data_IF_874184509188
#
_entry.id   IF_874184509188
#
_cell.length_a   1.000
_cell.length_b   1.000
_cell.length_c   1.000
_cell.angle_alpha   90.00
_cell.angle_beta   90.00
_cell.angle_gamma   90.00
#
_symmetry.space_group_name_H-M   'P 1'
#
loop_
_entity.id
_entity.type
_entity.pdbx_description
1 polymer ?
#
# COMPACT_ATOMS: atom_id res chain seq x y z
N UNK A 1 21.51 10.02 -7.98
CA UNK A 1 20.54 10.54 -8.30
C UNK A 1 19.84 9.55 -8.87
N UNK A 2 19.52 8.76 -9.13
CA UNK A 2 18.75 7.36 -10.07
C UNK A 2 17.89 7.00 -9.08
N UNK A 3 17.51 6.96 -8.09
CA UNK A 3 16.36 6.21 -7.19
C UNK A 3 15.74 7.00 -5.73
N UNK A 4 16.05 8.71 -6.35
CA UNK A 4 15.13 9.35 -5.70
C UNK A 4 13.13 9.53 -6.54
N UNK A 5 12.47 9.98 -5.58
CA UNK A 5 11.33 10.15 -5.80
C UNK A 5 11.10 11.84 -7.02
N UNK A 6 10.86 10.97 -8.29
CA UNK A 6 9.02 9.78 -8.35
C UNK A 6 9.85 9.00 -9.24
N UNK A 7 11.42 8.85 -9.30
CA UNK A 7 11.74 7.41 -10.19
C UNK A 7 11.09 6.17 -9.61
N UNK A 8 10.43 5.27 -10.74
CA UNK A 8 10.45 3.78 -10.31
C UNK A 8 11.31 2.76 -10.94
N UNK A 9 11.53 1.77 -11.05
CA UNK A 9 12.62 0.21 -11.44
C UNK A 9 12.31 0.31 -13.05
N UNK A 10 13.02 0.58 -14.15
CA UNK A 10 13.30 0.23 -15.35
C UNK A 10 12.73 -1.26 -15.70
N UNK A 11 13.06 -2.36 -15.13
CA UNK A 11 12.16 -3.29 -15.79
C UNK A 11 10.70 -3.87 -15.58
N UNK A 12 10.05 -2.73 -14.71
CA UNK A 12 8.91 -2.81 -14.42
C UNK A 12 7.89 -1.66 -14.77
N UNK A 13 8.89 -0.61 -14.68
CA UNK A 13 7.83 0.29 -15.72
C UNK A 13 7.19 0.32 -16.66
N UNK A 14 7.23 -0.32 -17.79
CA UNK A 14 6.37 -0.39 -19.18
C UNK A 14 4.66 -0.99 -18.22
N UNK A 15 5.10 -2.19 -17.83
CA UNK A 15 4.04 -3.08 -16.89
C UNK A 15 3.31 -1.71 -16.08
N UNK A 16 3.66 -1.64 -15.42
CA UNK A 16 3.48 -0.59 -14.22
C UNK A 16 2.25 0.72 -14.44
N UNK A 17 3.15 1.27 -16.10
CA UNK A 17 2.47 2.23 -16.60
C UNK A 17 1.12 2.02 -17.00
N UNK A 18 0.95 0.56 -17.80
CA UNK A 18 -0.04 0.00 -18.66
C UNK A 18 -1.39 -0.48 -17.27
N UNK A 19 -0.87 -0.66 -16.13
CA UNK A 19 -1.81 -1.20 -14.99
C UNK A 19 -2.05 -0.13 -13.77
N UNK A 20 -1.35 0.88 -13.71
CA UNK A 20 -1.63 2.08 -12.89
C UNK A 20 -1.49 3.51 -12.80
N UNK A 21 -2.92 4.05 -12.81
CA UNK A 21 -2.57 5.67 -13.65
C UNK A 21 -1.15 6.65 -12.69
N UNK A 22 -0.77 6.10 -11.88
CA UNK A 22 0.33 6.68 -11.05
C UNK A 22 1.32 5.73 -10.78
N UNK A 23 2.14 5.43 -11.51
CA UNK A 23 3.07 3.94 -11.08
C UNK A 23 4.26 4.27 -10.23
N UNK A 24 4.30 5.63 -9.87
CA UNK A 24 5.38 6.22 -8.71
C UNK A 24 4.74 5.58 -7.17
N UNK A 25 2.95 6.44 -6.97
CA UNK A 25 2.90 5.72 -6.06
C UNK A 25 2.88 4.40 -5.86
N UNK A 26 2.10 3.58 -6.88
CA UNK A 26 1.95 2.26 -6.43
C UNK A 26 3.56 1.62 -6.22
N UNK A 27 4.72 1.88 -6.53
CA UNK A 27 5.93 1.58 -6.45
C UNK A 27 6.31 1.96 -4.64
N UNK A 28 5.90 2.91 -4.68
CA UNK A 28 5.67 3.21 -3.07
C UNK A 28 5.28 2.68 -2.21
N UNK A 29 3.81 2.03 -2.66
CA UNK A 29 3.11 1.53 -1.85
C UNK A 29 3.58 0.04 -1.59
N UNK A 30 4.42 -0.40 -2.80
CA UNK A 30 5.58 -1.85 -2.18
C UNK A 30 6.22 -1.66 -1.37
N UNK A 31 6.90 -0.40 -1.06
CA UNK A 31 7.73 -0.22 -0.26
C UNK A 31 7.56 -0.28 1.69
N UNK A 32 5.92 0.73 1.28
CA UNK A 32 5.48 0.64 2.65
C UNK A 32 4.62 -0.01 3.26
N UNK A 33 4.27 -1.19 2.08
CA UNK A 33 3.25 -2.28 2.62
C UNK A 33 4.70 -3.61 2.99
N UNK A 34 5.71 -3.52 2.70
CA UNK A 34 6.65 -4.13 3.31
C UNK A 34 7.21 -4.29 4.62
N UNK A 35 7.09 -2.62 4.81
CA UNK A 35 7.57 -2.05 5.87
C UNK A 35 6.74 -2.15 7.13
N UNK A 36 5.25 -1.81 6.59
CA UNK A 36 3.96 -1.59 7.59
C UNK A 36 3.97 -3.33 8.11
N UNK A 37 4.24 -4.33 7.45
CA UNK A 37 3.85 -5.62 7.87
C UNK A 37 2.97 -5.57 9.35
N UNK A 38 2.56 -5.96 9.75
CA UNK A 38 2.18 -5.82 11.23
C UNK A 38 2.50 -7.20 11.81
N UNK A 39 2.60 -7.18 13.32
CA UNK A 39 3.05 -7.86 14.08
C UNK A 39 1.67 -8.71 14.55
N UNK A 40 1.59 -10.11 14.85
CA UNK A 40 0.84 -11.06 15.11
C UNK A 40 -0.68 -9.64 16.32
N UNK A 41 0.02 -9.71 17.28
CA UNK A 41 -0.73 -8.77 17.92
C UNK A 41 -1.25 -7.37 17.78
N UNK A 42 -1.36 -6.81 16.57
CA UNK A 42 -1.40 -5.53 16.23
C UNK A 42 -2.30 -6.13 15.20
N UNK A 43 -2.68 -6.97 14.29
CA UNK A 43 -3.26 -7.52 13.36
C UNK A 43 -4.69 -8.26 14.47
N UNK A 44 -4.37 -8.41 15.81
CA UNK A 44 -5.68 -8.74 16.70
C UNK A 44 -6.52 -8.04 16.96
N UNK A 45 -5.54 -6.76 17.19
CA UNK A 45 -5.76 -5.70 17.80
C UNK A 45 -6.63 -4.55 16.60
N UNK A 46 -6.36 -4.53 15.49
CA UNK A 46 -6.83 -3.95 14.02
C UNK A 46 -8.05 -4.67 14.28
N UNK A 47 -8.65 -5.84 14.05
CA UNK A 47 -9.56 -6.61 13.67
C UNK A 47 -10.52 -7.01 14.64
N UNK A 48 -9.78 -6.57 15.86
CA UNK A 48 -10.80 -6.74 17.43
C UNK A 48 -11.42 -5.16 17.37
N UNK A 49 -10.68 -4.59 16.96
CA UNK A 49 -11.26 -2.71 16.68
C UNK A 49 -12.35 -2.50 15.43
N UNK A 50 -12.30 -3.19 14.66
CA UNK A 50 -13.01 -3.01 13.11
C UNK A 50 -14.57 -3.73 13.47
N UNK A 51 -14.51 -4.59 14.08
CA UNK A 51 -15.45 -5.57 14.60
C UNK A 51 -16.31 -4.56 15.60
N UNK A 52 -15.79 -4.31 16.90
CA UNK A 52 -16.57 -2.99 17.97
C UNK A 52 -16.91 -2.13 17.09
N UNK A 53 -16.48 -1.10 16.04
CA UNK A 53 -17.09 -0.11 15.08
C UNK A 53 -18.19 -1.20 14.26
N UNK A 54 -18.05 -2.30 14.02
CA UNK A 54 -19.11 -2.43 12.76
C UNK A 54 -18.38 -1.99 11.90
N UNK A 55 -17.50 -1.83 11.09
CA UNK A 55 -16.12 -1.23 10.11
C UNK A 55 -17.08 -2.31 9.00
N UNK A 56 -18.01 -1.28 7.76
CA UNK A 56 -18.41 -2.31 7.05
C UNK A 56 -17.89 -1.33 5.77
N UNK A 57 -17.89 -1.81 4.04
CA UNK A 57 -18.72 -0.83 3.17
C UNK A 57 -19.75 -0.81 2.92
N UNK A 58 -20.46 -0.13 1.88
CA UNK A 58 -19.53 1.24 1.72
C UNK A 58 -19.22 1.93 2.36
N UNK A 59 -17.74 2.60 2.75
CA UNK A 59 -17.17 4.12 3.71
C UNK A 59 -16.14 4.95 3.04
N UNK A 60 -16.74 6.10 3.73
CA UNK A 60 -15.64 7.17 3.14
C UNK A 60 -14.52 7.40 4.06
N UNK A 61 -13.69 7.60 4.21
CA UNK A 61 -12.56 7.99 4.76
C UNK A 61 -12.33 9.44 4.99
#
# INVERSE_FOLDING_TARGET
MNFLPMAIPEDIAKRLIRLHGNPFVWFTGQLLKYFLRPQPWLIEFIEKKSQAIDFQTPIVG
#
